data_IF_827394129832
#
_entry.id   IF_827394129832
#
_cell.length_a   1.000
_cell.length_b   1.000
_cell.length_c   1.000
_cell.angle_alpha   90.00
_cell.angle_beta   90.00
_cell.angle_gamma   90.00
#
_symmetry.space_group_name_H-M   'P 1'
#
loop_
_entity.id
_entity.type
_entity.pdbx_description
1 polymer ?
#
# COMPACT_ATOMS: atom_id res chain seq x y z
N UNK A 1 6.79 -4.22 -3.34
CA UNK A 1 6.23 -5.62 -3.18
C UNK A 1 6.31 -6.16 -4.00
N UNK A 2 6.66 -7.90 -2.70
CA UNK A 2 6.33 -9.25 -3.80
C UNK A 2 4.93 -9.61 -2.60
N UNK A 3 4.05 -10.10 -3.47
CA UNK A 3 2.83 -11.09 -3.25
C UNK A 3 2.65 -12.63 -3.92
N UNK A 4 2.54 -13.38 -2.91
CA UNK A 4 2.41 -14.65 -3.05
C UNK A 4 1.57 -15.73 -2.28
N UNK A 5 0.88 -16.56 -2.77
CA UNK A 5 -0.23 -17.65 -2.21
C UNK A 5 -0.51 -18.58 -2.39
N UNK A 6 -0.99 -19.91 -2.22
CA UNK A 6 -1.72 -20.93 -2.32
C UNK A 6 -2.89 -20.81 -1.13
N UNK A 7 -4.19 -20.67 -1.30
CA UNK A 7 -5.01 -20.66 -0.41
C UNK A 7 -4.98 -19.57 1.01
N UNK A 8 -3.38 -19.78 1.81
CA UNK A 8 -2.73 -18.67 2.52
C UNK A 8 -1.70 -17.59 1.80
N UNK A 9 -1.29 -16.51 2.01
CA UNK A 9 -0.48 -15.85 1.39
C UNK A 9 -0.01 -15.21 2.02
N UNK A 10 0.94 -14.29 1.11
CA UNK A 10 1.42 -13.06 1.74
C UNK A 10 2.14 -11.88 1.10
N UNK A 11 2.27 -10.74 1.64
CA UNK A 11 3.15 -9.67 0.73
C UNK A 11 3.94 -9.11 1.68
N UNK A 12 5.23 -8.72 1.36
CA UNK A 12 6.16 -7.97 1.81
C UNK A 12 6.74 -6.78 0.76
N UNK A 13 7.01 -5.61 1.51
CA UNK A 13 7.60 -4.82 0.60
C UNK A 13 8.44 -3.68 1.52
N UNK A 14 9.38 -3.08 0.85
CA UNK A 14 9.82 -2.18 1.63
C UNK A 14 10.17 -1.03 0.24
N UNK A 15 9.53 0.08 1.36
CA UNK A 15 9.62 1.65 0.75
C UNK A 15 10.44 2.89 1.49
N UNK A 16 10.44 4.20 0.57
CA UNK A 16 10.99 5.07 1.50
C UNK A 16 9.72 6.27 1.37
N UNK A 17 9.88 6.81 2.71
CA UNK A 17 9.51 7.71 2.72
C UNK A 17 9.56 9.61 2.76
N UNK A 18 9.10 10.07 2.34
CA UNK A 18 9.51 11.61 1.99
C UNK A 18 8.37 12.41 2.33
N UNK A 19 9.15 13.50 2.83
CA UNK A 19 8.47 14.97 3.03
C UNK A 19 9.63 16.13 2.78
N UNK A 20 8.64 17.18 2.23
CA UNK A 20 9.04 18.46 1.45
C UNK A 20 10.16 17.95 0.79
N UNK A 21 9.77 17.03 -0.27
CA UNK A 21 11.43 16.19 -0.89
C UNK A 21 12.63 15.38 -0.63
N UNK A 22 12.37 15.81 1.26
CA UNK A 22 13.29 14.98 1.93
C UNK A 22 13.04 13.77 2.00
N UNK A 23 14.44 12.86 2.22
CA UNK A 23 13.94 11.62 2.80
C UNK A 23 13.78 11.71 4.42
N UNK A 24 12.54 11.60 4.93
CA UNK A 24 12.74 11.38 6.48
C UNK A 24 12.81 9.59 6.97
N UNK A 25 12.59 8.42 6.06
CA UNK A 25 12.53 7.22 6.47
C UNK A 25 12.40 6.36 5.87
N UNK A 26 11.95 4.82 6.54
CA UNK A 26 11.54 3.88 5.68
C UNK A 26 10.39 3.37 5.84
N UNK A 27 10.21 2.29 4.93
CA UNK A 27 8.32 1.81 5.36
C UNK A 27 8.38 -0.04 5.07
N UNK A 28 7.82 -0.23 5.42
CA UNK A 28 7.76 -1.88 5.75
C UNK A 28 6.65 -2.27 5.69
N UNK A 29 5.88 -3.19 4.31
CA UNK A 29 4.71 -3.55 4.36
C UNK A 29 4.65 -4.87 4.39
N UNK A 30 3.98 -5.27 5.29
CA UNK A 30 3.14 -6.82 5.89
C UNK A 30 1.96 -6.87 5.58
N UNK A 31 1.37 -8.16 4.46
CA UNK A 31 0.23 -8.47 4.34
C UNK A 31 -0.37 -9.61 4.52
N UNK A 32 -1.13 -10.38 5.22
CA UNK A 32 -1.83 -11.94 5.35
C UNK A 32 -2.84 -11.75 4.81
N UNK A 33 -3.04 -12.72 3.76
CA UNK A 33 -4.46 -12.87 3.37
C UNK A 33 -5.02 -14.41 3.06
N UNK A 34 -6.04 -14.91 3.74
CA UNK A 34 -6.90 -16.14 3.41
C UNK A 34 -8.00 -16.21 2.70
N UNK A 35 -7.49 -17.12 1.19
CA UNK A 35 -9.29 -16.82 0.65
C UNK A 35 -8.21 -17.88 -0.95
N UNK A 36 -9.37 -17.92 -1.62
CA UNK A 36 -8.86 -18.26 -2.98
C UNK A 36 -8.00 -17.66 -3.27
N UNK A 37 -6.47 -17.81 -3.22
CA UNK A 37 -5.46 -17.16 -4.17
C UNK A 37 -4.20 -18.37 -4.82
N UNK A 38 -3.98 -17.87 -5.88
CA UNK A 38 -2.97 -19.21 -6.45
C UNK A 38 -2.26 -18.03 -7.56
N UNK A 39 -0.89 -17.98 -7.57
CA UNK A 39 -0.07 -17.51 -8.04
C UNK A 39 0.99 -16.50 -6.99
N UNK A 40 1.59 -15.72 -8.09
CA UNK A 40 2.77 -14.67 -7.81
C UNK A 40 2.75 -13.46 -8.60
N UNK A 41 2.59 -12.41 -7.82
CA UNK A 41 2.67 -10.99 -8.35
C UNK A 41 3.88 -10.17 -7.56
N UNK A 42 4.28 -9.39 -8.23
CA UNK A 42 5.36 -7.98 -8.13
C UNK A 42 3.99 -6.82 -8.57
N UNK A 43 4.41 -5.66 -7.65
CA UNK A 43 3.93 -4.88 -7.68
C UNK A 43 4.86 -3.63 -6.73
N UNK A 44 4.34 -2.50 -7.59
CA UNK A 44 5.07 -0.76 -6.83
C UNK A 44 3.73 -0.39 -6.11
N UNK A 45 3.68 0.48 -5.02
CA UNK A 45 2.74 1.30 -4.32
C UNK A 45 3.46 2.47 -4.17
N UNK A 46 2.85 3.51 -3.98
CA UNK A 46 2.85 4.68 -3.76
C UNK A 46 2.20 5.06 -3.23
N UNK A 47 2.12 5.50 -2.13
CA UNK A 47 1.27 6.47 -1.12
C UNK A 47 1.81 7.48 -0.39
N UNK A 48 -0.01 8.36 -1.06
CA UNK A 48 0.16 10.01 -0.79
C UNK A 48 -0.65 10.10 0.75
N UNK A 49 0.08 11.35 1.70
CA UNK A 49 -0.78 11.57 2.85
C UNK A 49 -1.13 13.10 2.22
N UNK A 50 -2.84 13.60 2.86
CA UNK A 50 -3.25 14.67 2.25
C UNK A 50 -2.70 16.19 2.87
N UNK A 51 -2.15 15.85 4.71
CA UNK A 51 -1.76 16.31 5.18
C UNK A 51 -0.65 16.12 6.49
N UNK A 52 0.11 17.01 6.67
CA UNK A 52 1.02 16.30 7.83
C UNK A 52 0.65 15.26 9.02
N UNK A 53 -0.35 15.68 9.54
CA UNK A 53 -1.54 14.91 10.68
C UNK A 53 -1.30 13.30 10.28
N UNK A 54 -2.11 13.10 8.80
CA UNK A 54 -2.26 11.61 8.46
C UNK A 54 -0.94 11.22 8.29
N UNK A 55 0.44 11.89 7.91
CA UNK A 55 1.46 11.58 8.18
C UNK A 55 2.02 10.92 9.24
N UNK A 56 1.87 12.25 10.45
CA UNK A 56 2.38 11.73 11.63
C UNK A 56 1.98 10.67 12.25
N UNK A 57 0.85 10.05 11.91
CA UNK A 57 -0.39 9.40 12.55
C UNK A 57 0.05 7.79 11.68
N UNK A 58 0.42 7.58 10.42
CA UNK A 58 1.33 6.71 9.97
C UNK A 58 2.64 6.46 10.27
N UNK A 59 3.77 7.37 10.53
CA UNK A 59 4.70 7.05 11.86
C UNK A 59 4.53 6.45 12.86
N UNK A 60 3.58 6.87 13.57
CA UNK A 60 3.82 6.97 15.20
C UNK A 60 2.92 5.47 15.33
N UNK A 61 1.93 5.13 14.48
CA UNK A 61 1.12 3.78 14.24
C UNK A 61 0.98 2.25 13.33
N UNK A 62 1.16 1.30 13.88
CA UNK A 62 0.57 0.18 12.74
C UNK A 62 -0.20 0.53 12.13
N UNK A 63 -0.47 1.33 11.54
CA UNK A 63 -1.56 1.61 10.69
C UNK A 63 -2.24 0.04 9.76
N UNK A 64 -2.89 -0.63 9.82
CA UNK A 64 -4.15 -1.77 9.19
C UNK A 64 -4.86 -0.77 7.84
N UNK A 65 -4.66 -0.53 6.89
CA UNK A 65 -5.28 -0.63 6.13
C UNK A 65 -6.30 -1.64 5.76
N UNK A 66 -7.68 -1.71 6.14
CA UNK A 66 -8.83 -2.59 5.62
C UNK A 66 -8.73 -2.22 4.01
N UNK A 67 -8.23 -3.63 3.50
CA UNK A 67 -8.30 -3.53 2.11
C UNK A 67 -9.19 -2.73 1.15
N UNK A 68 -10.71 -2.20 1.60
CA UNK A 68 -11.31 -1.41 1.00
C UNK A 68 -11.30 -0.18 0.78
N UNK A 69 -10.00 0.20 0.86
CA UNK A 69 -9.66 1.81 0.68
C UNK A 69 -8.88 2.19 -0.29
N UNK A 70 -9.63 2.52 -1.81
CA UNK A 70 -9.87 3.21 -2.69
C UNK A 70 -8.14 3.22 -3.56
N UNK A 71 -8.12 2.32 -4.55
CA UNK A 71 -7.68 2.60 -5.54
C UNK A 71 -8.33 3.89 -6.45
N UNK A 72 -7.18 5.14 -6.54
CA UNK A 72 -7.82 6.00 -7.62
C UNK A 72 -7.23 6.18 -8.81
N UNK A 73 -8.05 5.51 -9.85
CA UNK A 73 -7.55 5.43 -11.32
C UNK A 73 -6.99 6.81 -11.68
N UNK A 74 -6.07 7.15 -11.08
CA UNK A 74 -5.18 8.51 -12.24
C UNK A 74 -5.38 8.55 -14.04
N UNK A 75 -5.90 9.01 -14.27
CA UNK A 75 -6.84 9.66 -15.42
C UNK A 75 -5.97 10.46 -15.91
N UNK A 76 -4.40 9.99 -16.91
CA UNK A 76 -4.00 11.44 -17.09
C UNK A 76 -4.49 12.81 -17.77
N UNK A 77 -4.61 13.51 -17.12
CA UNK A 77 -5.11 15.18 -17.99
C UNK A 77 -6.43 15.18 -17.69
N UNK A 78 -7.20 14.37 -16.61
CA UNK A 78 -8.53 15.19 -15.68
C UNK A 78 -8.04 15.54 -14.63
N UNK A 79 -8.24 16.59 -14.13
CA UNK A 79 -8.27 17.25 -12.64
C UNK A 79 -8.76 16.17 -11.36
N UNK A 80 -8.24 15.54 -11.16
CA UNK A 80 -8.31 14.41 -10.57
C UNK A 80 -8.18 14.23 -9.10
N UNK A 81 -9.74 14.45 -8.87
CA UNK A 81 -10.31 14.11 -7.20
C UNK A 81 -9.47 13.14 -7.32
N UNK A 82 -8.06 13.17 -6.18
CA UNK A 82 -7.65 11.80 -5.40
C UNK A 82 -8.89 11.73 -4.34
N UNK A 83 -9.33 10.21 -4.72
CA UNK A 83 -10.13 10.23 -3.00
C UNK A 83 -9.14 9.31 -2.21
N UNK A 84 -9.15 10.20 -1.22
CA UNK A 84 -8.67 10.32 0.01
C UNK A 84 -9.14 9.52 0.94
N UNK A 85 -8.96 8.66 1.11
CA UNK A 85 -10.12 7.72 2.44
C UNK A 85 -8.74 7.76 3.36
N UNK A 86 -9.54 8.76 4.75
CA UNK A 86 -8.85 8.86 5.90
C UNK A 86 -7.39 9.81 6.07
N UNK A 87 -7.28 10.56 4.81
CA UNK A 87 -6.28 11.19 4.44
C UNK A 87 -4.96 10.73 3.57
N UNK A 88 -6.06 9.22 3.08
CA UNK A 88 -4.13 8.62 2.57
C UNK A 88 -5.06 8.09 1.20
N UNK A 89 -3.92 8.03 -0.15
CA UNK A 89 -4.07 7.64 -1.30
C UNK A 89 -3.37 6.33 -1.70
N UNK A 90 -3.20 5.34 -2.17
CA UNK A 90 -2.90 4.85 -2.45
C UNK A 90 -3.16 4.12 -4.31
N UNK A 91 -1.83 4.23 -4.58
CA UNK A 91 -1.61 3.86 -5.84
C UNK A 91 -0.38 2.69 -6.11
N UNK A 92 -0.93 1.99 -6.82
CA UNK A 92 -0.56 0.54 -6.92
C UNK A 92 -0.17 0.35 -8.92
N UNK A 93 1.27 0.22 -9.59
CA UNK A 93 1.89 0.10 -10.36
C UNK A 93 1.87 -1.63 -10.46
N UNK A 94 1.13 -2.75 -11.14
CA UNK A 94 1.41 -3.78 -11.38
C UNK A 94 3.24 -3.67 -12.24
N UNK A 95 3.81 -4.64 -11.68
CA UNK A 95 5.09 -5.42 -12.05
C UNK A 95 5.44 -6.09 -13.18
N UNK A 96 4.47 -7.33 -12.57
CA UNK A 96 4.48 -8.53 -13.24
C UNK A 96 4.43 -9.54 -12.47
N UNK A 97 4.04 -10.82 -12.97
CA UNK A 97 3.88 -11.83 -12.72
C UNK A 97 1.92 -12.29 -12.76
N UNK A 98 1.22 -13.28 -12.24
CA UNK A 98 0.05 -13.64 -12.55
C UNK A 98 -0.71 -14.13 -11.21
N UNK A 99 -1.49 -13.55 -10.80
CA UNK A 99 -2.21 -14.00 -10.05
C UNK A 99 -3.89 -13.86 -9.54
N UNK A 100 -4.49 -14.77 -9.95
CA UNK A 100 -6.06 -15.15 -9.64
C UNK A 100 -6.00 -15.23 -7.85
N UNK A 101 -7.04 -14.24 -7.55
CA UNK A 101 -7.31 -14.06 -6.21
C UNK A 101 -8.65 -13.23 -5.77
N UNK A 102 -8.90 -14.05 -4.97
CA UNK A 102 -10.54 -13.94 -4.40
C UNK A 102 -9.89 -14.29 -2.51
N UNK A 103 -9.75 -12.98 -2.25
CA UNK A 103 -9.23 -13.11 -0.60
C UNK A 103 -9.49 -11.93 -0.23
N UNK A 104 -9.93 -12.24 1.45
CA UNK A 104 -10.24 -10.80 2.37
C UNK A 104 -8.42 -11.23 3.31
N UNK A 105 -8.07 -9.96 3.76
CA UNK A 105 -6.20 -9.60 4.78
C UNK A 105 -6.85 -8.26 5.04
N UNK A 106 -5.42 -8.09 5.86
CA UNK A 106 -5.42 -7.32 6.24
C UNK A 106 -3.74 -6.73 5.78
N UNK A 107 -3.52 -5.15 5.79
CA UNK A 107 -2.15 -4.83 5.36
C UNK A 107 -1.80 -3.59 6.65
N UNK A 108 -0.45 -4.51 6.74
CA UNK A 108 0.35 -3.40 7.56
C UNK A 108 1.31 -2.33 6.84
N UNK A 109 1.46 -1.34 7.92
CA UNK A 109 2.19 -0.87 7.76
C UNK A 109 3.32 -0.45 8.33
N UNK A 110 4.44 -0.41 8.84
CA UNK A 110 5.45 0.07 10.08
C UNK A 110 6.57 1.05 9.35
N UNK A 111 6.79 2.14 10.26
CA UNK A 111 7.60 3.29 9.60
C UNK A 111 8.63 3.26 10.61
N UNK A 112 10.05 3.06 10.14
CA UNK A 112 11.44 2.93 10.93
C UNK A 112 11.85 4.72 10.34
N UNK A 113 11.87 5.66 11.99
CA UNK A 113 13.12 6.28 11.87
C UNK A 113 14.62 5.32 11.62
N UNK A 114 15.38 6.29 10.69
CA UNK A 114 17.15 5.91 10.16
C UNK A 114 17.75 5.23 11.41
#
# INVERSE_FOLDING_TARGET
>A
VGKGGIGIGGAYGKGVVYSGGKRIGYSALKQVTIGFQLGGQAYSELIFFKDKATLDRFKSEKIEFDAQVSAVAVTTGASANVDYSSGVAVFTLAKGGLMYEASVGGQHFSFETK
#
